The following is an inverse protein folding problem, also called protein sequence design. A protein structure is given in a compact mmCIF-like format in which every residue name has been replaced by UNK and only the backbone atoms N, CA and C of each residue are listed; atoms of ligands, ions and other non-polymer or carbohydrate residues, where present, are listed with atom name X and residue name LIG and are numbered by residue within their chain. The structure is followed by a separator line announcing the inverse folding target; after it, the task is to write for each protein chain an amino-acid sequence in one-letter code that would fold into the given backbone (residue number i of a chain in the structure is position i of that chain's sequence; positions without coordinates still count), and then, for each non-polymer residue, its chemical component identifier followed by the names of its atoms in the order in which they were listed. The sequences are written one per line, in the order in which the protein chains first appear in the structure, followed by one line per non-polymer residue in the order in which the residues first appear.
data_IF_148283666393
#
_entry.id   IF_148283666393
#
_cell.length_a   1.000
_cell.length_b   1.000
_cell.length_c   1.000
_cell.angle_alpha   90.00
_cell.angle_beta   90.00
_cell.angle_gamma   90.00
#
_symmetry.space_group_name_H-M   'P 1'
#
loop_
_entity.id
_entity.type
_entity.pdbx_description
1 polymer ?
#
# COMPACT_ATOMS: atom_id res chain seq x y z
N UNK A 1 27.63 1.90 -15.56
CA UNK A 1 27.04 2.11 -13.97
C UNK A 1 26.31 2.87 -13.42
N UNK A 2 26.20 4.25 -13.81
CA UNK A 2 25.70 5.33 -13.30
C UNK A 2 24.05 5.44 -13.84
N UNK A 3 23.52 4.64 -14.90
CA UNK A 3 22.04 4.81 -15.14
C UNK A 3 21.25 3.56 -14.39
N UNK A 4 21.48 2.71 -13.69
CA UNK A 4 20.80 1.92 -12.92
C UNK A 4 20.40 2.42 -11.56
N UNK A 5 21.76 2.87 -11.22
CA UNK A 5 21.92 3.59 -10.23
C UNK A 5 20.74 4.79 -10.21
N UNK A 6 20.61 5.42 -10.90
CA UNK A 6 19.86 6.57 -11.23
C UNK A 6 18.03 6.52 -11.73
N UNK A 7 17.88 5.22 -12.70
CA UNK A 7 16.35 4.95 -12.39
C UNK A 7 15.86 4.38 -11.06
N UNK A 8 16.79 3.70 -10.30
CA UNK A 8 16.48 3.22 -8.74
C UNK A 8 15.95 4.62 -7.74
N UNK A 9 16.81 5.56 -7.94
CA UNK A 9 16.65 6.28 -7.16
C UNK A 9 15.60 7.23 -7.40
N UNK A 10 15.29 7.65 -9.07
CA UNK A 10 13.94 8.36 -9.43
C UNK A 10 12.83 7.79 -9.18
N UNK A 11 12.57 6.45 -9.08
CA UNK A 11 11.33 5.38 -8.67
C UNK A 11 11.09 5.06 -7.17
N UNK A 12 11.95 5.37 -6.10
CA UNK A 12 11.91 5.65 -5.28
C UNK A 12 11.70 6.71 -4.45
N UNK A 13 11.88 7.63 -4.93
CA UNK A 13 12.07 9.65 -4.90
C UNK A 13 10.25 10.04 -5.61
N UNK A 14 9.94 8.93 -7.12
CA UNK A 14 8.88 9.09 -7.25
C UNK A 14 7.31 8.95 -6.57
N UNK A 15 8.14 7.44 -6.10
CA UNK A 15 6.95 7.05 -5.23
C UNK A 15 6.62 7.52 -3.77
N UNK A 16 7.75 7.87 -3.33
CA UNK A 16 7.67 8.16 -2.27
C UNK A 16 7.18 9.72 -2.08
N UNK A 17 7.74 10.76 -2.79
CA UNK A 17 6.48 11.96 -3.33
C UNK A 17 4.99 11.66 -4.03
N UNK A 18 4.83 10.87 -4.27
CA UNK A 18 3.36 10.31 -4.62
C UNK A 18 2.82 10.23 -3.03
N UNK A 19 3.28 9.24 -2.47
CA UNK A 19 2.38 8.92 -1.40
C UNK A 19 2.40 10.19 -0.13
N UNK A 20 3.22 11.08 -0.56
CA UNK A 20 3.28 12.17 1.03
C UNK A 20 2.29 13.03 0.10
N UNK A 21 2.42 13.59 -1.13
CA UNK A 21 1.53 14.53 -1.34
C UNK A 21 0.34 14.39 -2.26
N UNK A 22 0.08 13.11 -2.57
CA UNK A 22 -1.31 12.99 -3.39
C UNK A 22 -1.71 11.81 -2.32
N UNK A 23 -1.65 10.40 -2.12
CA UNK A 23 -2.38 9.48 -1.27
C UNK A 23 -2.51 9.74 0.58
N UNK A 24 -0.94 10.65 0.94
CA UNK A 24 -1.45 10.90 2.65
C UNK A 24 -2.60 12.18 2.36
N UNK A 25 -2.69 12.84 1.56
CA UNK A 25 -3.16 14.04 1.59
C UNK A 25 -4.95 13.45 1.61
N UNK A 26 -5.06 12.97 0.75
CA UNK A 26 -6.40 12.68 0.19
C UNK A 26 -6.83 11.63 1.40
N UNK A 27 -6.18 10.65 1.87
CA UNK A 27 -6.62 9.66 3.09
C UNK A 27 -6.72 10.55 4.30
N UNK A 28 -5.83 11.56 4.58
CA UNK A 28 -5.97 12.44 6.40
C UNK A 28 -7.27 13.37 5.91
N UNK A 29 -7.32 13.79 4.63
CA UNK A 29 -8.45 14.99 4.82
C UNK A 29 -9.94 13.98 4.71
N UNK A 30 -9.82 12.38 5.08
CA UNK A 30 -10.94 11.89 5.20
C UNK A 30 -11.15 11.13 6.58
N UNK A 31 -10.24 12.11 7.44
CA UNK A 31 -10.53 11.40 8.94
C UNK A 31 -10.97 12.56 9.74
N UNK A 32 -11.44 13.40 9.47
CA UNK A 32 -11.95 14.36 10.80
C UNK A 32 -12.66 13.33 11.94
N UNK A 33 -11.56 12.44 12.60
CA UNK A 33 -11.51 12.09 13.94
C UNK A 33 -10.32 12.39 14.33
N UNK A 34 -10.50 13.43 15.71
CA UNK A 34 -8.91 13.96 16.10
C UNK A 34 -8.69 12.76 17.10
N UNK A 35 -8.88 11.80 17.11
CA UNK A 35 -8.37 10.75 17.99
C UNK A 35 -7.19 9.71 17.82
N UNK A 36 -6.63 10.00 17.08
CA UNK A 36 -5.42 8.81 17.31
C UNK A 36 -4.07 9.40 17.30
N UNK A 37 -3.72 9.76 18.76
CA UNK A 37 -2.60 9.96 19.12
C UNK A 37 -1.80 8.58 19.73
N UNK A 38 -0.41 8.34 19.38
CA UNK A 38 0.33 7.13 19.49
C UNK A 38 0.87 6.89 20.97
N UNK A 39 -0.67 7.17 21.57
CA UNK A 39 -0.32 6.20 23.17
C UNK A 39 -1.13 5.31 23.59
N UNK A 40 -1.75 4.53 22.47
CA UNK A 40 -3.00 3.75 22.87
C UNK A 40 -2.93 1.98 22.59
N UNK A 41 -0.92 1.80 21.63
CA UNK A 41 -1.08 0.58 21.05
C UNK A 41 -0.92 -0.57 21.97
N UNK A 42 -1.81 -0.49 23.51
CA UNK A 42 -1.04 -1.46 24.08
C UNK A 42 -2.59 -2.74 24.55
N UNK A 43 -3.35 -1.94 24.36
CA UNK A 43 -4.69 -2.36 25.25
C UNK A 43 -6.01 -2.85 24.21
N UNK A 44 -6.01 -3.81 23.57
CA UNK A 44 -7.16 -4.16 23.32
C UNK A 44 -6.87 -5.32 21.87
N UNK A 45 -6.79 -6.36 21.71
CA UNK A 45 -6.83 -7.81 21.41
C UNK A 45 -8.31 -7.64 21.70
N UNK A 46 -9.47 -7.14 21.06
CA UNK A 46 -10.95 -8.11 21.54
C UNK A 46 -11.67 -7.20 20.26
N UNK A 47 -12.41 -8.62 19.95
CA UNK A 47 -13.68 -8.00 18.61
C UNK A 47 -14.14 -6.86 19.05
N UNK A 48 -14.19 -6.47 17.44
CA UNK A 48 -15.07 -5.43 17.18
C UNK A 48 -15.50 -5.83 15.58
N UNK A 49 -16.36 -6.01 15.97
CA UNK A 49 -17.60 -6.10 14.42
C UNK A 49 -17.57 -5.17 14.09
N UNK A 50 -17.57 -4.96 12.64
CA UNK A 50 -17.52 -4.18 11.83
C UNK A 50 -18.93 -3.05 11.97
N UNK A 51 -18.81 -1.95 12.09
CA UNK A 51 -20.19 -1.10 12.39
C UNK A 51 -19.59 -0.08 11.01
N UNK A 52 -20.58 -0.49 10.42
CA UNK A 52 -21.37 0.23 8.87
C UNK A 52 -20.28 1.80 9.04
N UNK A 53 -19.76 1.94 8.29
CA UNK A 53 -18.89 2.59 7.90
C UNK A 53 -19.62 3.34 6.26
N UNK A 54 -19.62 4.58 6.73
CA UNK A 54 -20.72 4.89 6.06
C UNK A 54 -19.89 4.82 4.15
N UNK A 55 -20.50 4.59 3.37
CA UNK A 55 -19.89 4.62 1.91
C UNK A 55 -19.29 5.74 1.38
N UNK A 56 -17.77 6.19 2.00
CA UNK A 56 -17.36 7.28 1.30
C UNK A 56 -18.02 7.74 -0.64
N UNK A 57 -18.67 8.51 -1.00
CA UNK A 57 -18.68 8.80 -2.18
C UNK A 57 -17.54 9.61 -2.82
N UNK A 58 -16.28 8.86 -2.71
CA UNK A 58 -14.76 8.92 -3.67
C UNK A 58 -15.41 8.72 -4.95
N UNK A 59 -15.48 10.34 -5.54
CA UNK A 59 -15.27 10.65 -6.70
C UNK A 59 -14.85 9.51 -7.90
N UNK A 60 -15.18 9.25 -8.73
CA UNK A 60 -14.84 7.99 -9.53
C UNK A 60 -13.70 8.29 -10.46
N UNK A 61 -12.62 9.37 -9.93
CA UNK A 61 -11.37 9.04 -10.58
C UNK A 61 -10.59 8.64 -9.40
N UNK A 62 -10.50 7.04 -9.89
CA UNK A 62 -9.66 6.36 -9.22
C UNK A 62 -8.25 7.08 -9.67
N UNK A 63 -7.28 7.24 -7.61
CA UNK A 63 -6.25 7.53 -7.81
C UNK A 63 -4.99 6.62 -8.75
N UNK A 64 -4.25 7.85 -9.07
CA UNK A 64 -3.56 6.82 -10.69
C UNK A 64 -2.04 7.46 -10.17
N UNK A 65 -1.46 6.33 -9.94
CA UNK A 65 0.42 6.66 -10.13
C UNK A 65 0.63 5.49 -11.36
N UNK A 66 1.25 7.00 -11.97
CA UNK A 66 2.17 6.35 -13.65
C UNK A 66 0.96 5.75 -14.65
N UNK A 67 -0.28 6.35 -14.52
CA UNK A 67 -0.99 5.87 -15.55
C UNK A 67 -2.11 4.06 -14.71
N UNK A 68 -1.62 3.97 -13.75
CA UNK A 68 -2.35 2.90 -13.28
C UNK A 68 -3.48 3.12 -11.67
N UNK A 69 -4.26 2.64 -11.58
CA UNK A 69 -5.36 2.65 -10.42
C UNK A 69 -4.24 2.22 -9.30
N UNK A 70 -4.70 2.61 -8.20
CA UNK A 70 -4.02 2.52 -6.98
C UNK A 70 -4.92 2.18 -5.99
N UNK A 71 -4.68 0.64 -5.23
CA UNK A 71 -5.51 0.51 -4.43
C UNK A 71 -4.66 0.40 -3.00
N UNK A 72 -3.82 0.79 -2.65
CA UNK A 72 -3.32 0.97 -1.77
C UNK A 72 -1.74 1.80 -1.31
N UNK A 73 -1.47 1.50 -0.15
CA UNK A 73 -0.08 1.56 -0.10
C UNK A 73 0.67 0.35 1.06
N UNK A 74 1.87 0.41 0.77
CA UNK A 74 2.88 -0.43 1.22
C UNK A 74 3.74 -0.12 1.93
N UNK A 75 4.05 -0.25 3.24
CA UNK A 75 5.47 0.44 4.06
C UNK A 75 5.80 -0.72 4.93
N UNK A 76 7.29 -0.58 4.41
CA UNK A 76 8.24 -2.24 5.36
C UNK A 76 9.29 -0.99 6.19
N UNK A 77 9.02 -0.92 7.12
CA UNK A 77 10.12 0.21 8.31
C UNK A 77 11.63 -0.06 8.36
N UNK A 78 11.38 -1.49 8.33
CA UNK A 78 12.46 -2.24 8.77
C UNK A 78 13.87 -2.14 8.00
N UNK A 79 13.72 -2.34 6.55
CA UNK A 79 13.87 -1.78 4.74
C UNK A 79 14.17 -0.60 4.35
N UNK A 80 12.85 0.26 5.19
CA UNK A 80 12.86 1.65 4.57
C UNK A 80 12.04 1.97 3.52
N UNK A 81 11.51 1.17 2.73
CA UNK A 81 10.87 1.24 1.73
C UNK A 81 8.87 1.31 1.98
N UNK A 82 8.58 2.10 1.05
CA UNK A 82 7.28 2.37 0.96
C UNK A 82 6.77 2.56 -0.59
N UNK A 83 5.48 1.89 -1.22
CA UNK A 83 4.89 1.58 -2.54
C UNK A 83 4.10 1.88 -2.40
N UNK A 84 3.32 2.39 -3.44
CA UNK A 84 2.00 2.79 -3.81
C UNK A 84 1.99 1.45 -4.56
N UNK A 85 0.82 0.57 -4.06
CA UNK A 85 -0.07 -0.72 -4.12
C UNK A 85 -0.93 -0.60 -5.74
N UNK A 86 -0.60 -1.09 -6.82
CA UNK A 86 -1.01 -0.63 -7.82
C UNK A 86 -2.38 -1.80 -7.73
N UNK A 87 -3.28 -1.94 -8.86
CA UNK A 87 -4.28 -2.33 -9.11
C UNK A 87 -5.99 -2.29 -9.49
N UNK A 88 -6.55 -2.83 -10.26
CA UNK A 88 -8.01 -2.38 -10.48
C UNK A 88 -8.85 -3.71 -9.67
N UNK A 89 -10.16 -3.11 -9.32
CA UNK A 89 -11.24 -3.80 -9.03
C UNK A 89 -11.96 -4.25 -10.05
N UNK A 90 -11.91 -5.99 -10.27
CA UNK A 90 -12.65 -6.60 -11.09
C UNK A 90 -14.01 -6.99 -10.84
N UNK A 91 -15.04 -6.82 -10.93
CA UNK A 91 -16.29 -7.39 -9.85
C UNK A 91 -15.75 -6.92 -8.46
N UNK A 92 -16.22 -8.41 -7.39
CA UNK A 92 -15.33 -8.74 -6.18
C UNK A 92 -14.24 -8.95 -5.78
N UNK A 93 -13.33 -9.07 -7.32
CA UNK A 93 -11.64 -9.83 -7.19
C UNK A 93 -11.37 -8.03 -7.31
N UNK A 94 -9.36 -8.34 -6.37
CA UNK A 94 -9.42 -7.06 -7.03
C UNK A 94 -8.09 -7.90 -7.64
N UNK A 95 -7.26 -7.67 -8.94
CA UNK A 95 -5.99 -7.99 -9.75
C UNK A 95 -5.54 -6.72 -10.39
N UNK A 96 -4.34 -6.56 -11.14
CA UNK A 96 -3.58 -6.19 -11.95
C UNK A 96 -3.80 -6.11 -13.19
N UNK A 97 -4.27 -5.27 -14.22
CA UNK A 97 -5.12 -5.84 -15.39
C UNK A 97 -3.61 -5.63 -16.62
N UNK A 98 -2.38 -4.86 -16.16
CA UNK A 98 -1.63 -4.97 -16.95
C UNK A 98 -0.65 -5.51 -16.42
N UNK A 99 0.29 -6.46 -16.90
CA UNK A 99 1.51 -6.84 -16.06
C UNK A 99 2.24 -5.86 -16.23
N UNK A 100 2.76 -5.14 -16.88
CA UNK A 100 3.80 -3.97 -17.02
C UNK A 100 3.70 -3.03 -16.05
N UNK A 101 2.88 -2.85 -15.35
CA UNK A 101 2.21 -1.96 -13.80
C UNK A 101 3.51 -2.09 -12.73
N UNK A 102 4.05 -3.67 -12.74
CA UNK A 102 5.32 -4.10 -11.65
C UNK A 102 6.69 -3.73 -12.33
N UNK A 103 6.62 -3.08 -13.75
CA UNK A 103 7.43 -2.16 -13.66
C UNK A 103 8.22 -1.03 -13.05
N UNK A 104 6.66 -0.34 -12.53
CA UNK A 104 6.50 0.81 -11.90
C UNK A 104 6.23 0.95 -10.38
N UNK A 105 5.68 0.37 -9.46
CA UNK A 105 5.84 -0.61 -8.58
C UNK A 105 5.49 -1.42 -8.09
N UNK A 106 4.68 -1.89 -7.04
CA UNK A 106 3.58 -3.25 -6.66
C UNK A 106 2.64 -3.47 -7.03
N UNK A 107 1.68 -4.83 -7.10
CA UNK A 107 0.35 -4.39 -7.52
C UNK A 107 -0.03 -5.90 -7.00
N UNK A 108 -1.12 -5.49 -6.80
CA UNK A 108 -2.25 -7.14 -6.77
C UNK A 108 -1.95 -7.51 -7.64
N UNK A 109 -1.36 -8.99 -7.36
CA UNK A 109 -2.29 -10.59 -8.80
C UNK A 109 -3.30 -10.61 -8.50
N UNK A 110 -3.99 -10.95 -7.37
CA UNK A 110 -5.19 -11.61 -7.48
C UNK A 110 -5.49 -11.51 -6.01
N UNK A 111 -6.85 -11.02 -5.59
CA UNK A 111 -7.35 -11.32 -4.02
C UNK A 111 -8.52 -10.88 -3.97
N UNK A 112 -9.02 -10.77 -2.89
CA UNK A 112 -9.67 -9.81 -2.10
C UNK A 112 -10.14 -8.37 -1.83
N UNK A 113 -8.78 -8.30 -1.72
CA UNK A 113 -8.39 -6.62 -2.01
C UNK A 113 -7.59 -6.49 -0.29
N UNK A 114 -6.82 -5.12 -0.22
CA UNK A 114 -6.52 -4.86 1.01
C UNK A 114 -7.25 -4.66 2.28
N UNK A 115 -6.39 -5.84 3.35
CA UNK A 115 -7.01 -5.18 4.94
C UNK A 115 -8.49 -6.05 4.90
N UNK A 116 -8.92 -6.99 3.96
CA UNK A 116 -10.75 -7.60 3.91
C UNK A 116 -9.58 -8.86 4.36
N UNK A 117 -10.90 -10.03 4.87
CA UNK A 117 -10.63 -11.22 5.15
C UNK A 117 -10.28 -12.13 3.95
N UNK A 118 -9.60 -12.81 3.86
CA UNK A 118 -9.18 -13.90 3.04
C UNK A 118 -7.36 -13.66 2.43
N UNK A 119 -7.38 -14.02 1.30
CA UNK A 119 -6.40 -13.82 1.18
C UNK A 119 -6.23 -12.68 -0.75
N UNK A 120 -5.02 -12.12 -0.53
CA UNK A 120 -4.74 -11.39 -1.31
C UNK A 120 -3.17 -11.21 -1.56
N UNK A 121 -2.78 -11.37 -2.58
CA UNK A 121 -1.50 -11.81 -3.43
C UNK A 121 -0.41 -10.60 -4.06
N UNK A 122 0.29 -9.19 -3.48
CA UNK A 122 1.02 -8.71 -4.07
C UNK A 122 2.46 -9.31 -4.28
N UNK A 123 2.43 -9.03 -5.93
CA UNK A 123 3.41 -9.13 -6.70
C UNK A 123 4.41 -7.68 -6.67
N UNK A 124 5.54 -7.82 -7.10
CA UNK A 124 6.55 -6.86 -7.10
C UNK A 124 8.10 -7.24 -7.28
N UNK A 125 8.91 -6.80 -7.82
CA UNK A 125 10.02 -7.41 -9.02
C UNK A 125 10.80 -7.68 -7.40
N UNK A 126 12.29 -8.02 -7.58
CA UNK A 126 12.95 -8.80 -6.96
C UNK A 126 14.59 -7.90 -7.52
N UNK A 127 14.66 -6.97 -7.56
CA UNK A 127 16.22 -6.63 -8.00
C UNK A 127 17.17 -6.45 -6.91
N UNK A 128 18.40 -6.89 -7.42
CA UNK A 128 19.65 -6.54 -6.39
C UNK A 128 19.82 -5.51 -6.17
N UNK A 129 19.46 -4.64 -6.99
CA UNK A 129 19.43 -3.05 -6.15
C UNK A 129 18.71 -2.62 -5.15
N UNK A 130 17.75 -3.31 -4.78
CA UNK A 130 16.62 -3.16 -3.65
C UNK A 130 15.73 -2.94 -4.05
N UNK A 131 15.59 -2.20 -4.86
CA UNK A 131 13.76 -1.70 -5.74
C UNK A 131 12.96 -2.90 -5.75
N UNK A 132 11.35 -2.32 -5.23
CA UNK A 132 10.37 -3.29 -4.69
C UNK A 132 10.65 -3.72 -3.74
N UNK A 133 10.44 -5.11 -3.80
CA UNK A 133 10.70 -6.44 -3.10
C UNK A 133 11.87 -6.66 -2.84
N UNK A 134 13.25 -6.15 -3.50
CA UNK A 134 14.53 -6.72 -3.71
C UNK A 134 15.30 -6.64 -2.30
N UNK A 135 14.66 -5.67 -1.35
CA UNK A 135 15.14 -5.96 -0.11
C UNK A 135 14.21 -6.78 1.09
N UNK A 136 13.40 -7.09 0.45
CA UNK A 136 12.28 -8.64 1.50
C UNK A 136 13.10 -9.60 2.13
N UNK A 137 14.00 -9.78 1.43
CA UNK A 137 15.58 -10.99 2.08
C UNK A 137 16.28 -10.53 3.15
N UNK A 138 15.76 -9.27 3.84
CA UNK A 138 16.13 -8.37 4.85
C UNK A 138 15.33 -8.46 5.90
N UNK A 139 14.19 -8.44 6.01
CA UNK A 139 13.06 -8.86 6.68
C UNK A 139 13.23 -10.22 7.62
N UNK A 140 12.65 -10.12 8.88
CA UNK A 140 12.94 -11.45 9.93
C UNK A 140 11.36 -11.29 10.51
N UNK A 141 11.29 -12.68 11.12
CA UNK A 141 10.28 -12.93 11.46
C UNK A 141 9.71 -12.19 12.31
N UNK A 142 8.48 -11.22 12.88
CA UNK A 142 8.88 -10.51 14.27
C UNK A 142 8.34 -9.26 13.43
N UNK A 143 8.98 -8.73 12.16
CA UNK A 143 9.13 -7.25 11.53
C UNK A 143 7.56 -6.95 11.36
N UNK A 144 7.30 -5.93 11.20
CA UNK A 144 6.08 -5.53 10.90
C UNK A 144 5.88 -4.66 9.37
N UNK A 145 5.01 -4.80 8.72
CA UNK A 145 4.78 -4.48 7.64
C UNK A 145 3.38 -3.35 7.94
N UNK A 146 3.25 -2.73 7.14
CA UNK A 146 1.74 -1.80 6.74
C UNK A 146 1.32 -1.57 5.95
N UNK A 147 -0.38 -1.88 5.77
CA UNK A 147 -0.92 -1.86 4.45
C UNK A 147 -1.95 -0.77 4.82
N UNK A 148 -2.03 0.40 3.46
CA UNK A 148 -3.51 1.41 4.12
C UNK A 148 -4.18 0.91 2.78
N UNK A 149 -5.32 0.94 2.61
CA UNK A 149 -6.22 0.39 1.52
C UNK A 149 -6.61 1.65 1.49
N UNK A 150 -6.70 2.16 -0.12
CA UNK A 150 -7.33 3.56 -0.49
C UNK A 150 -8.49 3.62 -0.37
N UNK A 151 -9.56 2.15 -0.39
CA UNK A 151 -10.68 2.64 -0.74
C UNK A 151 -11.44 3.11 0.98
N UNK A 152 -11.23 2.24 2.11
CA UNK A 152 -11.29 2.90 3.13
C UNK A 152 -10.73 3.55 4.12
N UNK A 153 -9.20 3.75 3.53
CA UNK A 153 -8.13 4.70 4.08
C UNK A 153 -7.76 4.03 5.90
N UNK A 154 -8.41 2.47 5.93
CA UNK A 154 -7.67 1.48 7.15
C UNK A 154 -6.15 1.54 6.84
N UNK A 155 -5.59 1.54 7.55
CA UNK A 155 -4.09 0.99 8.05
C UNK A 155 -4.14 0.26 8.93
N UNK A 156 -3.45 -1.20 8.15
CA UNK A 156 -3.28 -2.48 9.77
C UNK A 156 -1.70 -2.89 9.40
N UNK A 157 -1.46 -2.84 10.33
CA UNK A 157 -0.23 -3.86 10.72
C UNK A 157 -0.86 -5.26 10.51
N UNK A 158 0.38 -6.12 9.72
CA UNK A 158 1.03 -7.43 9.54
C UNK A 158 2.40 -7.97 9.98
N UNK A 159 2.63 -8.60 10.92
CA UNK A 159 3.80 -9.27 11.11
C UNK A 159 4.50 -10.22 10.55
N UNK A 160 5.14 -10.17 9.94
CA UNK A 160 6.04 -11.40 9.35
C UNK A 160 6.42 -12.85 9.68
#
# INVERSE_FOLDING_TARGET
MCYKYYQKYKLNSDADNFLTDEFDNVVNQTTDDPLYTDEQENQAIQEQTPKNGGTRGISSDALKYKGYNVAGKIEMPTVRLQYPILGDKVNVSWQVTDANAIEVSVAIQYGVGLNNVGNTVIMGHNYRSGLFFGSNKKLQVGDTIYITDWETGTRRAYTI
#
